data_IF_634313086444
#
_entry.id   IF_634313086444
#
_cell.length_a   1.000
_cell.length_b   1.000
_cell.length_c   1.000
_cell.angle_alpha   90.00
_cell.angle_beta   90.00
_cell.angle_gamma   90.00
#
_symmetry.space_group_name_H-M   'P 1'
#
loop_
_entity.id
_entity.type
_entity.pdbx_description
1 polymer ?
#
# COMPACT_ATOMS: atom_id res chain seq x y z
N UNK A 1 -26.54 30.02 3.39
CA UNK A 1 -26.92 30.58 4.63
C UNK A 1 -25.93 31.49 4.92
N UNK A 2 -26.06 32.71 5.96
CA UNK A 2 -25.53 33.68 5.95
C UNK A 2 -24.78 33.23 7.53
N UNK A 3 -23.64 33.89 7.47
CA UNK A 3 -22.58 33.74 8.64
C UNK A 3 -22.22 35.11 8.92
N UNK A 4 -21.93 35.50 10.52
CA UNK A 4 -21.25 36.16 10.85
C UNK A 4 -19.81 36.35 10.66
N UNK A 5 -18.90 37.51 10.28
CA UNK A 5 -17.34 36.73 10.46
C UNK A 5 -16.95 37.47 11.64
N UNK A 6 -15.71 37.03 12.36
CA UNK A 6 -15.23 38.05 13.10
C UNK A 6 -14.89 39.46 13.46
N UNK A 7 -15.06 40.09 12.32
CA UNK A 7 -14.89 41.50 11.75
C UNK A 7 -16.31 42.05 12.61
N UNK A 8 -17.73 41.71 12.30
CA UNK A 8 -18.79 42.17 13.13
C UNK A 8 -18.67 41.79 14.57
N UNK A 9 -18.19 40.74 14.60
CA UNK A 9 -18.03 40.73 16.72
C UNK A 9 -17.39 41.82 16.79
N UNK A 10 -15.77 41.65 16.40
CA UNK A 10 -14.50 43.00 16.75
C UNK A 10 -15.61 44.41 16.72
N UNK A 11 -16.07 44.51 15.64
CA UNK A 11 -16.80 46.12 15.64
C UNK A 11 -17.91 46.24 16.33
N UNK A 12 -18.74 45.24 16.59
CA UNK A 12 -20.51 45.07 17.57
C UNK A 12 -19.08 45.05 19.25
N UNK A 13 -18.06 44.94 19.77
CA UNK A 13 -17.07 45.15 21.04
C UNK A 13 -16.44 46.58 21.12
N UNK A 14 -15.72 46.89 19.65
CA UNK A 14 -15.09 47.79 19.44
C UNK A 14 -16.07 49.47 19.72
N UNK A 15 -17.57 49.19 19.43
CA UNK A 15 -18.67 49.99 19.30
C UNK A 15 -19.39 50.15 20.63
N UNK A 16 -19.25 49.34 21.50
CA UNK A 16 -20.02 48.65 22.90
C UNK A 16 -19.31 49.75 24.14
N UNK A 17 -17.57 50.32 23.58
CA UNK A 17 -16.87 51.29 24.40
C UNK A 17 -17.58 52.80 24.62
N UNK A 18 -17.55 52.91 23.33
CA UNK A 18 -18.17 54.70 23.13
C UNK A 18 -19.80 54.53 23.63
N UNK A 19 -20.48 53.62 23.30
CA UNK A 19 -21.65 53.93 23.71
C UNK A 19 -21.65 54.09 25.45
N UNK A 20 -21.04 53.65 26.45
CA UNK A 20 -20.89 54.33 27.65
C UNK A 20 -20.86 56.16 28.14
N UNK A 21 -20.12 56.44 26.35
CA UNK A 21 -19.85 58.13 26.76
C UNK A 21 -20.69 58.71 26.35
N UNK A 22 -21.95 58.18 25.41
CA UNK A 22 -22.78 59.03 24.91
C UNK A 22 -24.24 59.82 25.80
N UNK A 23 -24.59 60.43 25.44
CA UNK A 23 -25.62 61.49 26.85
C UNK A 23 -27.08 60.71 26.31
N UNK A 24 -27.56 59.98 25.54
CA UNK A 24 -28.36 59.15 25.63
C UNK A 24 -28.81 57.91 26.62
N UNK A 25 -29.71 57.44 26.76
CA UNK A 25 -29.56 56.50 28.03
C UNK A 25 -29.08 55.38 27.22
N UNK A 26 -28.42 54.34 27.94
CA UNK A 26 -27.74 53.57 27.80
C UNK A 26 -28.65 52.54 26.67
N UNK A 27 -29.73 51.77 27.37
CA UNK A 27 -30.86 51.09 25.84
C UNK A 27 -31.04 51.36 24.72
N UNK A 28 -30.83 53.18 24.86
CA UNK A 28 -31.34 53.88 23.60
C UNK A 28 -30.11 53.93 22.40
N UNK A 29 -29.01 53.40 23.16
CA UNK A 29 -27.72 53.93 22.70
C UNK A 29 -27.33 52.80 22.22
N UNK A 30 -27.10 51.68 22.12
CA UNK A 30 -26.86 49.95 22.19
C UNK A 30 -27.82 49.73 21.66
N UNK A 31 -29.19 49.65 21.66
CA UNK A 31 -30.18 49.82 20.55
C UNK A 31 -30.23 50.32 19.09
N UNK A 32 -29.88 51.82 18.89
CA UNK A 32 -28.75 52.46 17.73
C UNK A 32 -27.96 51.36 17.17
N UNK A 33 -27.02 51.53 17.82
CA UNK A 33 -25.79 50.53 17.51
C UNK A 33 -25.77 49.24 17.08
N UNK A 34 -26.38 48.48 17.42
CA UNK A 34 -26.77 47.31 17.33
C UNK A 34 -27.83 47.30 15.91
N UNK A 35 -29.19 48.07 16.06
CA UNK A 35 -29.96 48.52 14.84
C UNK A 35 -28.73 48.65 13.68
N UNK A 36 -27.81 49.59 13.64
CA UNK A 36 -26.91 50.18 12.42
C UNK A 36 -26.36 49.29 12.03
N UNK A 37 -25.48 48.35 12.90
CA UNK A 37 -25.08 47.22 12.42
C UNK A 37 -25.68 46.30 11.69
N UNK A 38 -26.71 45.92 12.35
CA UNK A 38 -27.53 44.54 11.62
C UNK A 38 -28.15 44.97 10.84
N UNK A 39 -28.50 46.25 9.89
CA UNK A 39 -28.71 46.90 9.05
C UNK A 39 -27.50 46.81 7.86
N UNK A 40 -26.30 47.20 8.06
CA UNK A 40 -25.04 47.14 7.75
C UNK A 40 -24.59 45.75 7.15
N UNK A 41 -24.69 44.68 8.67
CA UNK A 41 -24.71 43.26 7.96
C UNK A 41 -25.32 42.75 7.08
N UNK A 42 -26.73 43.10 6.93
CA UNK A 42 -27.86 42.60 5.62
C UNK A 42 -27.61 43.40 4.63
N UNK A 43 -27.19 44.46 4.47
CA UNK A 43 -26.64 45.13 2.95
C UNK A 43 -25.05 44.29 2.46
N UNK A 44 -24.95 43.87 3.34
CA UNK A 44 -23.21 43.65 3.44
C UNK A 44 -23.63 41.54 2.81
N UNK A 45 -24.69 41.45 3.96
CA UNK A 45 -25.09 39.71 2.90
C UNK A 45 -25.76 39.71 1.61
N UNK A 46 -26.80 41.06 1.40
CA UNK A 46 -27.35 40.79 0.25
C UNK A 46 -26.39 40.94 -0.82
N UNK A 47 -25.26 41.74 -0.79
CA UNK A 47 -24.35 42.28 -1.77
C UNK A 47 -23.53 40.94 -1.88
N UNK A 48 -23.04 40.25 -1.07
CA UNK A 48 -22.04 38.92 -0.97
C UNK A 48 -22.84 38.14 -2.27
N UNK A 49 -22.17 37.68 -3.14
CA UNK A 49 -22.18 36.53 -4.23
C UNK A 49 -22.48 35.14 -3.71
N UNK A 50 -23.27 34.29 -4.56
CA UNK A 50 -23.90 33.38 -3.72
C UNK A 50 -22.59 32.14 -4.36
N UNK A 51 -21.75 31.85 -2.90
CA UNK A 51 -21.11 30.34 -3.46
C UNK A 51 -21.17 29.94 -4.11
N UNK A 52 -22.16 29.03 -4.75
CA UNK A 52 -23.26 28.17 -5.72
C UNK A 52 -22.73 28.73 -7.49
N UNK A 53 -22.36 30.16 -7.42
CA UNK A 53 -22.53 30.86 -9.14
C UNK A 53 -20.58 31.32 -9.26
N UNK A 54 -19.87 30.48 -7.90
CA UNK A 54 -18.33 30.93 -7.96
C UNK A 54 -18.08 29.47 -8.67
N UNK A 55 -17.16 29.09 -9.83
CA UNK A 55 -16.45 28.22 -10.33
C UNK A 55 -15.74 27.78 -9.37
N UNK A 56 -15.30 26.39 -9.19
CA UNK A 56 -14.99 25.75 -8.42
C UNK A 56 -14.34 24.45 -8.56
N UNK A 57 -12.87 24.41 -8.82
CA UNK A 57 -12.50 23.09 -8.88
C UNK A 57 -11.19 22.97 -8.38
N UNK A 58 -11.81 20.89 -7.53
CA UNK A 58 -10.21 20.15 -6.71
C UNK A 58 -9.57 19.51 -7.74
N UNK A 59 -8.83 19.88 -7.35
CA UNK A 59 -7.45 18.72 -8.28
C UNK A 59 -6.98 17.94 -7.27
N UNK A 60 -7.12 16.58 -7.34
CA UNK A 60 -6.81 15.45 -6.33
C UNK A 60 -6.32 14.23 -7.25
N UNK A 61 -5.53 14.19 -6.88
CA UNK A 61 -4.61 12.85 -7.68
C UNK A 61 -5.39 11.53 -7.88
N UNK A 62 -5.20 10.93 -8.71
CA UNK A 62 -6.17 9.86 -8.45
C UNK A 62 -5.90 8.49 -7.51
N UNK A 63 -4.26 8.31 -7.78
CA UNK A 63 -3.38 7.64 -7.02
C UNK A 63 -2.16 8.25 -6.22
N UNK A 64 -1.98 7.70 -5.01
CA UNK A 64 -1.17 7.90 -4.41
C UNK A 64 -0.20 6.38 -3.26
N UNK A 65 0.97 6.33 -3.18
CA UNK A 65 1.04 5.30 -2.43
C UNK A 65 1.17 6.18 -1.15
N UNK A 66 1.13 4.80 -0.25
CA UNK A 66 1.38 5.16 1.52
C UNK A 66 2.18 5.96 1.74
N UNK A 67 2.00 6.81 2.39
CA UNK A 67 3.30 7.44 3.01
C UNK A 67 4.24 8.21 2.48
N UNK A 68 3.52 8.06 1.06
CA UNK A 68 3.90 9.23 0.04
C UNK A 68 3.60 10.74 0.13
N UNK A 69 4.45 11.80 -0.04
CA UNK A 69 3.83 13.34 -0.30
C UNK A 69 2.94 13.51 -1.86
N UNK A 70 1.61 14.03 -1.37
CA UNK A 70 1.00 14.75 -2.67
C UNK A 70 0.35 15.86 -2.68
N UNK A 71 0.37 16.68 -3.70
CA UNK A 71 -0.28 17.64 -3.46
C UNK A 71 -2.23 17.87 -3.62
N UNK A 72 -3.03 18.37 -2.83
CA UNK A 72 -4.36 18.54 -3.29
C UNK A 72 -4.35 20.07 -3.70
N UNK A 73 -5.05 20.61 -4.80
CA UNK A 73 -5.56 22.29 -5.24
C UNK A 73 -6.69 22.19 -5.20
N UNK A 74 -6.86 23.42 -4.32
CA UNK A 74 -8.64 24.18 -5.07
C UNK A 74 -8.02 25.30 -6.03
N UNK A 75 -8.97 25.48 -6.87
CA UNK A 75 -8.84 26.50 -7.99
C UNK A 75 -10.16 27.16 -7.65
N UNK A 76 -10.21 28.66 -7.48
CA UNK A 76 -11.39 29.35 -7.42
C UNK A 76 -11.50 30.77 -8.68
N UNK A 77 -12.40 30.49 -9.67
CA UNK A 77 -12.22 31.71 -10.63
C UNK A 77 -13.71 32.44 -9.83
N UNK A 78 -13.77 34.02 -10.25
CA UNK A 78 -14.29 34.88 -9.16
C UNK A 78 -14.79 35.52 -11.19
N UNK A 79 -16.30 35.41 -11.34
CA UNK A 79 -16.32 36.24 -12.37
C UNK A 79 -17.29 37.86 -12.35
N UNK A 80 -16.97 38.25 -10.59
CA UNK A 80 -17.46 39.17 -10.43
C UNK A 80 -16.36 40.06 -10.92
N UNK A 81 -16.61 41.52 -10.97
CA UNK A 81 -15.73 43.12 -11.17
C UNK A 81 -15.31 43.25 -9.56
N UNK A 82 -15.54 42.62 -8.83
CA UNK A 82 -14.88 43.06 -7.67
C UNK A 82 -13.77 41.88 -6.70
N UNK A 83 -13.24 42.57 -6.47
CA UNK A 83 -12.23 41.77 -5.60
C UNK A 83 -13.18 40.40 -4.54
N UNK A 84 -13.19 39.23 -4.54
CA UNK A 84 -13.73 38.73 -3.70
C UNK A 84 -12.73 37.70 -2.39
N UNK A 85 -12.98 37.54 -1.23
CA UNK A 85 -12.30 36.96 -0.33
C UNK A 85 -13.13 35.47 0.19
N UNK A 86 -12.51 34.56 -0.60
CA UNK A 86 -13.41 32.93 -0.59
C UNK A 86 -12.50 32.16 0.58
N UNK A 87 -13.37 31.55 1.64
CA UNK A 87 -12.90 30.28 2.34
C UNK A 87 -13.09 29.56 1.74
N UNK A 88 -12.17 28.27 1.80
CA UNK A 88 -12.85 26.78 1.12
C UNK A 88 -12.41 25.86 2.64
N UNK A 89 -13.05 24.92 2.71
CA UNK A 89 -13.03 23.80 3.93
C UNK A 89 -13.44 22.84 3.17
N UNK A 90 -12.22 21.96 3.05
CA UNK A 90 -12.78 20.84 2.46
C UNK A 90 -12.70 19.15 3.36
N UNK A 91 -13.69 18.78 3.29
CA UNK A 91 -13.77 16.96 4.14
C UNK A 91 -12.87 16.11 3.60
N UNK A 92 -11.16 16.75 3.44
CA UNK A 92 -10.49 15.52 3.88
C UNK A 92 -10.33 14.57 4.86
N UNK A 93 -10.50 13.08 4.80
CA UNK A 93 -10.12 12.52 5.45
C UNK A 93 -9.06 12.57 6.62
N UNK A 94 -9.27 12.23 8.16
CA UNK A 94 -8.15 12.66 8.99
C UNK A 94 -6.89 11.73 8.60
N UNK A 95 -7.01 10.52 7.76
CA UNK A 95 -5.80 9.89 7.32
C UNK A 95 -5.22 9.55 6.14
N UNK A 96 -5.44 10.96 6.02
CA UNK A 96 -4.85 11.71 4.41
C UNK A 96 -3.49 12.70 5.00
N UNK A 97 -3.36 13.08 6.51
CA UNK A 97 -2.74 13.93 7.14
C UNK A 97 -2.24 14.86 5.90
N UNK A 98 -3.83 15.65 5.61
CA UNK A 98 -3.55 16.87 5.24
C UNK A 98 -3.06 18.36 6.13
N UNK A 99 -1.82 18.68 5.87
CA UNK A 99 -1.22 20.22 6.32
C UNK A 99 -2.40 21.10 7.10
N UNK A 100 -3.26 21.52 5.95
CA UNK A 100 -4.56 22.59 6.10
C UNK A 100 -5.87 21.77 5.21
N UNK A 101 -7.12 21.45 6.08
CA UNK A 101 -8.35 21.23 5.65
C UNK A 101 -8.89 22.93 4.59
N UNK A 102 -8.32 23.66 4.98
CA UNK A 102 -8.91 24.97 4.88
C UNK A 102 -7.92 26.02 4.09
N UNK A 103 -8.82 27.09 2.99
CA UNK A 103 -7.52 27.71 2.66
C UNK A 103 -8.58 28.79 2.65
N UNK A 104 -7.74 29.80 2.80
CA UNK A 104 -8.78 31.72 2.64
C UNK A 104 -7.82 32.18 1.14
N UNK A 105 -8.64 32.30 0.51
CA UNK A 105 -8.16 32.75 -0.78
C UNK A 105 -8.97 34.55 -1.17
N UNK A 106 -7.77 35.49 -1.67
CA UNK A 106 -8.14 36.28 -2.03
C UNK A 106 -8.70 36.59 -4.07
N UNK A 107 -9.57 37.04 -4.38
CA UNK A 107 -9.67 36.28 -5.63
C UNK A 107 -9.99 37.70 -6.16
N UNK A 108 -8.75 37.98 -7.54
CA UNK A 108 -9.08 39.00 -8.31
C UNK A 108 -10.19 39.55 -9.13
N UNK A 109 -11.18 40.46 -9.02
CA UNK A 109 -11.97 40.81 -10.15
C UNK A 109 -11.74 40.22 -11.69
N UNK A 110 -12.91 39.13 -12.06
CA UNK A 110 -12.54 38.79 -13.29
C UNK A 110 -11.11 37.66 -13.53
N UNK A 111 -10.82 37.32 -12.38
CA UNK A 111 -9.51 36.18 -12.31
C UNK A 111 -9.69 35.03 -11.66
N UNK A 112 -8.36 34.09 -11.49
CA UNK A 112 -8.89 33.08 -10.45
C UNK A 112 -7.49 32.77 -9.63
N UNK A 113 -7.60 32.75 -8.68
CA UNK A 113 -7.02 32.03 -7.33
C UNK A 113 -6.68 30.57 -7.42
N UNK A 114 -5.20 30.27 -6.78
CA UNK A 114 -5.32 28.89 -6.55
C UNK A 114 -4.49 28.82 -4.88
N UNK A 115 -5.33 27.67 -4.07
CA UNK A 115 -4.31 27.24 -2.81
C UNK A 115 -4.33 25.86 -3.10
N UNK A 116 -3.47 25.36 -2.42
CA UNK A 116 -3.07 24.00 -2.21
C UNK A 116 -2.69 23.57 -0.45
N UNK A 117 -2.60 22.21 -0.54
CA UNK A 117 -2.12 21.29 0.63
C UNK A 117 -1.68 20.17 0.49
N UNK A 118 -0.83 19.94 0.99
CA UNK A 118 0.18 18.30 1.00
C UNK A 118 -0.90 17.44 1.85
N UNK A 119 -0.70 16.48 1.25
CA UNK A 119 -1.41 14.83 1.54
C UNK A 119 -0.30 14.18 1.61
N UNK A 120 -0.21 13.76 3.20
CA UNK A 120 0.66 12.49 3.28
C UNK A 120 -0.09 11.00 4.27
N UNK A 121 -1.22 10.16 3.03
CA UNK A 121 -1.79 9.14 3.13
C UNK A 121 -1.07 7.72 4.67
N UNK A 122 -1.75 7.64 5.53
CA UNK A 122 -1.32 7.20 6.69
C UNK A 122 -2.20 5.53 6.66
N UNK A 123 -3.24 5.52 5.77
CA UNK A 123 -3.74 4.38 5.48
C UNK A 123 -3.97 4.09 4.22
N UNK A 124 -3.97 2.95 3.82
CA UNK A 124 -4.71 2.78 1.92
C UNK A 124 -6.07 2.56 1.72
N UNK A 125 -6.63 2.96 1.08
CA UNK A 125 -8.01 1.77 0.75
C UNK A 125 -8.19 3.54 -0.43
N UNK A 126 -9.80 3.65 -0.55
CA UNK A 126 -10.68 4.32 -1.54
C UNK A 126 -11.39 5.59 -0.41
N UNK A 127 -10.76 6.54 -1.04
CA UNK A 127 -10.79 8.00 -0.35
C UNK A 127 -11.90 8.64 -1.18
N UNK A 128 -13.15 8.86 -0.86
CA UNK A 128 -14.30 9.59 -1.61
C UNK A 128 -14.30 11.27 -0.79
N UNK A 129 -13.98 11.93 -1.67
CA UNK A 129 -14.11 13.33 -1.25
C UNK A 129 -15.05 13.63 -1.90
N UNK A 130 -16.38 14.51 -1.28
CA UNK A 130 -17.93 14.49 -1.89
C UNK A 130 -17.64 15.89 -2.08
N UNK A 131 -17.59 16.48 -0.86
CA UNK A 131 -17.91 17.79 -0.80
C UNK A 131 -16.91 18.65 -0.26
N UNK A 132 -17.38 20.05 -1.20
CA UNK A 132 -16.68 20.97 -0.37
C UNK A 132 -17.30 22.12 0.35
N UNK A 133 -17.22 22.77 1.70
CA UNK A 133 -17.53 23.70 1.97
C UNK A 133 -17.09 25.57 1.25
N UNK A 134 -17.66 25.85 1.07
CA UNK A 134 -17.68 27.40 0.42
C UNK A 134 -18.16 28.68 0.79
N UNK A 135 -17.26 29.55 1.40
CA UNK A 135 -18.12 31.06 2.22
C UNK A 135 -17.06 31.88 1.65
N UNK A 136 -17.88 32.82 0.93
CA UNK A 136 -17.82 34.25 0.57
C UNK A 136 -18.54 35.02 1.35
N UNK A 137 -17.03 35.94 1.93
CA UNK A 137 -17.07 37.47 2.52
C UNK A 137 -18.18 38.46 1.74
N UNK A 138 -18.88 39.13 2.49
CA UNK A 138 -19.19 40.53 1.69
C UNK A 138 -18.30 41.22 1.77
N UNK A 139 -19.06 42.84 0.91
CA UNK A 139 -18.02 43.66 0.63
C UNK A 139 -17.17 44.60 1.24
N UNK A 140 -18.02 44.68 2.86
CA UNK A 140 -17.65 45.13 3.69
C UNK A 140 -16.56 44.09 4.75
N UNK A 141 -17.06 42.69 4.82
CA UNK A 141 -16.48 41.61 4.98
C UNK A 141 -17.30 41.88 6.66
N UNK A 142 -18.23 41.84 7.26
CA UNK A 142 -18.94 42.16 8.29
C UNK A 142 -19.62 40.49 8.33
N UNK A 143 -20.23 40.06 7.40
CA UNK A 143 -20.87 39.12 7.09
C UNK A 143 -20.41 37.95 5.80
N UNK A 144 -20.56 36.72 5.52
CA UNK A 144 -19.85 35.92 4.59
C UNK A 144 -20.94 34.75 4.41
N UNK A 145 -21.45 34.54 2.55
CA UNK A 145 -22.45 33.51 2.74
C UNK A 145 -21.55 31.79 2.14
N UNK A 146 -22.58 31.65 3.26
CA UNK A 146 -22.09 29.66 3.03
C UNK A 146 -22.49 28.93 2.22
N UNK A 147 -22.38 27.98 1.29
CA UNK A 147 -23.15 27.02 0.86
C UNK A 147 -21.76 25.71 0.89
N UNK A 148 -22.36 24.57 0.95
CA UNK A 148 -21.74 23.12 0.56
C UNK A 148 -21.87 23.03 -0.96
N UNK A 149 -21.18 22.97 -1.48
CA UNK A 149 -20.69 22.40 -2.83
C UNK A 149 -20.70 21.29 -3.30
N UNK A 150 -21.33 19.99 -4.26
CA UNK A 150 -21.08 18.88 -4.36
C UNK A 150 -19.95 18.69 -5.38
N UNK A 151 -18.81 18.04 -5.05
CA UNK A 151 -17.12 17.90 -6.29
C UNK A 151 -17.06 16.53 -5.76
N UNK A 152 -17.30 15.39 -6.21
CA UNK A 152 -17.58 14.42 -6.20
C UNK A 152 -15.79 13.95 -6.70
N UNK A 153 -14.77 13.64 -5.94
CA UNK A 153 -13.38 12.93 -6.49
C UNK A 153 -13.29 12.04 -5.47
N UNK A 154 -12.49 10.47 -6.21
CA UNK A 154 -11.68 9.37 -5.43
C UNK A 154 -10.13 9.37 -5.54
N UNK A 155 -9.53 8.94 -4.29
CA UNK A 155 -8.50 9.04 -3.88
C UNK A 155 -8.32 7.58 -3.96
N UNK A 156 -7.31 6.53 -4.80
CA UNK A 156 -6.99 5.95 -4.31
C UNK A 156 -5.66 5.48 -3.62
N UNK A 157 -5.34 5.15 -2.03
CA UNK A 157 -4.18 4.74 -1.93
C UNK A 157 -3.58 3.54 -1.23
N UNK A 158 -2.64 3.24 -2.46
CA UNK A 158 -1.90 1.79 -2.73
C UNK A 158 -0.82 1.71 -1.85
N UNK A 159 -0.58 0.27 -1.70
CA UNK A 159 0.52 -0.02 -0.73
C UNK A 159 1.90 0.17 -1.72
N UNK A 160 2.94 0.67 -0.84
CA UNK A 160 4.40 1.49 -1.24
C UNK A 160 5.56 0.12 -1.77
N UNK A 161 5.69 -0.03 -2.62
CA UNK A 161 6.37 -0.43 -3.02
C UNK A 161 7.65 -0.24 -2.95
N UNK A 162 8.49 -0.13 -1.91
CA UNK A 162 9.87 0.01 -1.07
C UNK A 162 11.01 -0.28 -1.77
N UNK A 163 10.87 -2.24 -2.27
CA UNK A 163 12.04 -2.77 -2.97
C UNK A 163 11.93 -2.51 -4.02
N UNK A 164 11.43 -1.73 -4.88
CA UNK A 164 11.42 -1.60 -6.42
C UNK A 164 13.01 -1.86 -6.77
N UNK A 165 13.65 -1.14 -6.21
CA UNK A 165 15.51 -0.58 -6.99
C UNK A 165 16.04 -1.80 -6.22
N UNK A 166 15.55 -2.85 -5.75
CA UNK A 166 16.47 -3.90 -5.24
C UNK A 166 16.06 -5.02 -6.25
N UNK A 167 14.61 -4.71 -6.38
CA UNK A 167 13.85 -5.75 -7.51
C UNK A 167 14.85 -5.98 -9.06
N UNK A 168 15.15 -4.27 -9.11
CA UNK A 168 15.90 -4.16 -10.79
C UNK A 168 17.42 -4.84 -10.69
N UNK A 169 17.55 -4.93 -9.28
CA UNK A 169 18.97 -5.61 -9.33
C UNK A 169 18.90 -6.81 -9.16
N UNK A 170 18.30 -7.49 -8.60
CA UNK A 170 17.91 -8.68 -8.82
C UNK A 170 17.72 -9.32 -9.63
N UNK A 171 16.57 -8.95 -10.95
CA UNK A 171 16.14 -9.34 -12.33
C UNK A 171 17.68 -8.83 -12.78
N UNK A 172 18.19 -8.03 -13.36
CA UNK A 172 19.55 -7.92 -13.89
C UNK A 172 20.55 -8.86 -13.49
N UNK A 173 21.10 -9.46 -12.14
CA UNK A 173 21.65 -10.61 -11.85
C UNK A 173 20.97 -11.97 -12.35
N UNK A 174 19.73 -11.62 -11.73
CA UNK A 174 19.51 -13.23 -12.73
C UNK A 174 19.55 -13.36 -14.00
N UNK A 175 19.10 -12.42 -14.87
CA UNK A 175 19.89 -12.14 -16.49
C UNK A 175 21.01 -12.41 -16.61
N UNK A 176 22.01 -12.14 -16.04
CA UNK A 176 23.48 -12.17 -16.17
C UNK A 176 23.98 -13.57 -15.71
N UNK A 177 23.24 -14.47 -14.73
CA UNK A 177 23.38 -15.68 -14.54
C UNK A 177 22.75 -16.30 -15.51
N UNK A 178 21.35 -15.96 -16.11
CA UNK A 178 21.75 -17.23 -17.16
C UNK A 178 21.99 -16.76 -18.25
N UNK A 179 22.83 -16.01 -18.81
CA UNK A 179 23.59 -15.44 -19.79
C UNK A 179 24.80 -16.18 -19.39
N UNK A 180 25.47 -16.03 -18.22
CA UNK A 180 26.46 -16.79 -18.02
C UNK A 180 26.45 -18.64 -18.18
N UNK A 181 25.46 -18.87 -17.96
CA UNK A 181 25.22 -20.51 -17.61
C UNK A 181 25.17 -21.14 -19.21
N UNK A 182 24.38 -20.19 -19.69
CA UNK A 182 23.95 -20.35 -21.49
C UNK A 182 25.29 -20.30 -22.23
N UNK A 183 26.33 -19.52 -21.64
CA UNK A 183 27.80 -19.28 -21.93
C UNK A 183 29.12 -20.48 -21.10
N UNK A 184 28.54 -21.23 -20.78
CA UNK A 184 29.18 -22.47 -19.72
C UNK A 184 28.69 -23.87 -20.27
N UNK A 185 29.65 -24.21 -20.91
CA UNK A 185 29.49 -25.67 -22.00
C UNK A 185 29.14 -26.75 -20.52
N UNK A 186 28.01 -27.94 -21.11
CA UNK A 186 28.16 -28.87 -20.28
C UNK A 186 27.18 -28.48 -18.75
N UNK A 187 26.91 -26.90 -18.12
CA UNK A 187 25.93 -27.23 -16.64
C UNK A 187 24.84 -26.73 -17.22
N UNK A 188 24.12 -26.77 -17.84
CA UNK A 188 22.74 -26.31 -18.09
C UNK A 188 21.67 -27.44 -17.57
N UNK A 189 21.62 -27.12 -16.02
CA UNK A 189 20.36 -27.52 -15.01
C UNK A 189 19.07 -27.42 -15.62
N UNK A 190 18.30 -27.42 -16.64
CA UNK A 190 17.17 -27.26 -17.71
C UNK A 190 16.33 -28.08 -17.62
N UNK A 191 15.14 -28.24 -17.76
CA UNK A 191 14.33 -29.67 -18.22
C UNK A 191 13.49 -29.32 -19.67
N UNK A 192 13.35 -27.90 -19.84
CA UNK A 192 12.92 -27.72 -20.92
C UNK A 192 14.15 -27.61 -22.23
N UNK A 193 13.86 -28.31 -23.33
CA UNK A 193 14.21 -28.58 -24.26
C UNK A 193 14.75 -27.41 -25.44
N UNK A 194 15.91 -26.87 -25.63
CA UNK A 194 16.70 -26.03 -26.25
C UNK A 194 16.87 -26.36 -27.65
N UNK A 195 18.25 -26.90 -27.97
CA UNK A 195 18.49 -27.44 -29.29
C UNK A 195 19.35 -28.64 -29.04
N UNK A 196 19.62 -29.41 -30.45
CA UNK A 196 20.53 -29.96 -30.24
C UNK A 196 21.72 -29.12 -31.20
N UNK A 197 22.98 -30.19 -30.63
CA UNK A 197 23.78 -29.67 -31.09
C UNK A 197 24.83 -30.74 -31.05
N UNK A 198 26.15 -30.46 -31.57
CA UNK A 198 27.46 -31.21 -31.99
C UNK A 198 27.68 -31.61 -30.01
N UNK A 199 27.91 -32.92 -30.34
CA UNK A 199 28.79 -33.54 -28.95
C UNK A 199 30.49 -33.05 -28.63
N UNK A 200 30.24 -32.10 -27.11
CA UNK A 200 31.75 -31.62 -26.71
C UNK A 200 32.16 -32.64 -25.49
N UNK A 201 33.26 -32.82 -25.67
CA UNK A 201 34.24 -33.49 -24.09
C UNK A 201 33.81 -33.17 -22.57
N UNK A 202 32.93 -31.90 -22.77
CA UNK A 202 32.86 -30.95 -21.61
C UNK A 202 31.21 -31.69 -21.37
N UNK A 203 30.69 -32.39 -22.44
CA UNK A 203 29.21 -32.58 -22.23
C UNK A 203 29.29 -34.01 -21.53
N UNK A 204 27.53 -34.24 -20.89
CA UNK A 204 27.44 -35.35 -19.83
C UNK A 204 26.99 -36.59 -21.21
N UNK A 205 27.70 -37.71 -21.31
CA UNK A 205 27.08 -38.41 -21.94
C UNK A 205 25.47 -39.46 -21.94
N UNK A 206 25.28 -39.03 -21.04
CA UNK A 206 23.53 -39.63 -20.78
C UNK A 206 22.64 -38.36 -21.38
N UNK A 207 23.40 -37.13 -22.02
CA UNK A 207 22.59 -36.17 -22.77
C UNK A 207 22.22 -36.62 -24.47
N UNK A 208 23.49 -37.64 -24.85
CA UNK A 208 23.11 -38.03 -26.20
C UNK A 208 22.03 -38.11 -26.60
N UNK A 209 21.87 -37.59 -27.55
CA UNK A 209 20.62 -38.07 -28.48
C UNK A 209 21.17 -39.27 -29.51
N UNK A 210 20.84 -40.22 -29.01
CA UNK A 210 21.20 -41.15 -30.10
C UNK A 210 20.24 -41.22 -31.55
N UNK A 211 19.18 -40.88 -31.51
CA UNK A 211 18.05 -40.67 -32.39
C UNK A 211 18.54 -39.87 -33.44
N UNK A 212 19.22 -38.66 -33.06
CA UNK A 212 19.66 -37.61 -34.00
C UNK A 212 21.13 -37.76 -34.19
N UNK A 213 21.84 -38.24 -33.23
CA UNK A 213 23.24 -39.11 -33.64
C UNK A 213 23.62 -40.08 -34.97
N UNK A 214 22.40 -40.83 -34.64
CA UNK A 214 22.58 -41.58 -35.69
C UNK A 214 21.91 -41.28 -37.55
N UNK A 215 21.02 -40.04 -37.35
CA UNK A 215 20.71 -39.56 -38.83
C UNK A 215 21.93 -38.57 -39.15
N UNK A 216 22.60 -37.74 -38.11
CA UNK A 216 23.66 -36.50 -38.05
C UNK A 216 25.08 -37.64 -38.57
N UNK A 217 24.99 -38.63 -38.41
CA UNK A 217 26.27 -39.46 -38.56
C UNK A 217 27.91 -39.11 -37.50
N UNK A 218 27.02 -38.26 -36.38
CA UNK A 218 28.14 -37.64 -35.39
C UNK A 218 26.93 -37.31 -34.38
N UNK A 219 28.31 -37.56 -32.90
CA UNK A 219 27.44 -37.48 -31.56
C UNK A 219 26.58 -36.06 -31.63
N UNK A 220 25.17 -35.61 -31.24
CA UNK A 220 24.70 -35.17 -31.13
C UNK A 220 24.01 -35.09 -29.58
N UNK A 221 24.40 -34.07 -28.95
CA UNK A 221 23.81 -34.16 -27.49
C UNK A 221 22.55 -32.57 -27.41
N UNK A 222 21.67 -33.25 -26.87
CA UNK A 222 20.63 -32.18 -26.05
C UNK A 222 20.39 -30.85 -25.41
N UNK A 223 20.81 -29.69 -25.75
CA UNK A 223 20.60 -28.63 -24.48
C UNK A 223 19.28 -28.77 -24.03
N UNK A 224 19.58 -28.07 -23.01
CA UNK A 224 18.16 -27.63 -22.36
C UNK A 224 18.55 -26.32 -21.37
N UNK A 225 17.27 -25.65 -21.62
CA UNK A 225 17.06 -24.30 -20.80
C UNK A 225 16.42 -24.17 -19.40
N UNK A 226 16.91 -23.41 -18.83
CA UNK A 226 15.71 -22.97 -17.64
C UNK A 226 14.84 -22.98 -17.71
N UNK A 227 13.33 -23.65 -17.47
CA UNK A 227 11.82 -23.86 -17.40
C UNK A 227 11.64 -22.13 -17.52
N UNK A 228 10.49 -21.53 -18.30
CA UNK A 228 10.01 -20.85 -18.11
C UNK A 228 8.67 -20.52 -18.24
N UNK A 229 7.47 -20.39 -17.56
CA UNK A 229 6.26 -20.42 -17.10
C UNK A 229 5.87 -21.02 -16.02
N UNK A 230 7.34 -20.84 -15.04
CA UNK A 230 6.96 -21.03 -13.57
C UNK A 230 6.12 -20.91 -12.88
N UNK A 231 4.94 -21.22 -12.04
CA UNK A 231 4.04 -20.84 -11.64
C UNK A 231 3.92 -19.77 -10.01
N UNK A 232 4.37 -18.98 -9.71
CA UNK A 232 4.15 -18.44 -8.36
C UNK A 232 3.43 -17.86 -7.61
N UNK A 233 2.10 -18.45 -6.83
CA UNK A 233 0.95 -17.95 -6.03
C UNK A 233 1.20 -17.69 -4.90
N UNK A 234 1.12 -16.01 -4.66
CA UNK A 234 1.29 -15.50 -3.17
C UNK A 234 -0.37 -15.73 -2.43
N UNK A 235 -0.02 -16.32 -1.40
CA UNK A 235 -1.44 -16.69 -0.37
C UNK A 235 -0.72 -15.52 0.74
N UNK A 236 -1.87 -14.52 1.23
CA UNK A 236 -1.65 -13.14 1.62
C UNK A 236 -2.17 -13.79 3.17
N UNK A 237 -1.90 -13.55 4.28
CA UNK A 237 -2.74 -13.49 5.20
C UNK A 237 -3.01 -12.28 5.80
N UNK A 238 -4.60 -11.87 5.79
CA UNK A 238 -5.26 -10.76 5.92
C UNK A 238 -5.67 -10.59 7.65
N UNK A 239 -5.54 -11.60 8.45
CA UNK A 239 -6.00 -11.78 9.60
C UNK A 239 -5.34 -11.30 10.83
N UNK A 240 -5.72 -11.66 12.01
CA UNK A 240 -5.67 -10.26 13.09
C UNK A 240 -4.36 -10.43 13.06
N UNK A 241 -3.01 -11.76 12.88
CA UNK A 241 -1.99 -11.40 13.30
C UNK A 241 -1.12 -10.29 12.40
N UNK A 242 -1.51 -10.23 10.94
CA UNK A 242 -0.77 -8.92 10.21
C UNK A 242 -1.23 -7.60 10.38
N UNK A 243 -2.32 -7.48 11.79
CA UNK A 243 -2.61 -6.44 11.66
C UNK A 243 -1.98 -5.77 12.85
N UNK A 244 -0.94 -6.54 13.16
CA UNK A 244 0.45 -6.33 14.47
C UNK A 244 1.45 -5.29 13.84
N UNK A 245 1.73 -4.32 14.58
CA UNK A 245 2.91 -3.09 13.83
C UNK A 245 4.53 -3.50 14.50
N UNK A 246 5.26 -3.48 13.17
CA UNK A 246 6.77 -3.67 13.43
C UNK A 246 6.74 -2.12 12.75
N UNK A 247 7.91 -1.58 13.52
CA UNK A 247 8.46 0.07 13.51
C UNK A 247 6.83 0.93 13.21
N UNK A 248 5.91 0.74 13.72
CA UNK A 248 5.12 1.55 13.40
C UNK A 248 3.47 1.09 12.08
N UNK A 249 4.49 0.85 11.34
CA UNK A 249 3.80 -0.37 10.34
C UNK A 249 2.78 -1.67 10.84
N UNK A 250 2.26 -1.83 9.82
CA UNK A 250 1.30 -3.06 9.96
C UNK A 250 2.08 -4.77 9.29
N UNK A 251 2.28 -5.28 10.14
CA UNK A 251 3.03 -6.81 8.95
C UNK A 251 2.40 -6.87 7.71
N UNK A 252 0.84 -6.73 7.47
CA UNK A 252 0.34 -6.64 6.44
C UNK A 252 1.20 -6.02 5.13
N UNK A 253 1.62 -4.59 5.42
CA UNK A 253 1.97 -3.69 4.64
C UNK A 253 3.52 -4.18 3.86
N UNK A 254 4.16 -4.88 5.02
CA UNK A 254 5.42 -5.81 4.75
C UNK A 254 5.77 -6.76 3.93
N UNK A 255 4.39 -7.66 4.12
CA UNK A 255 4.29 -8.46 3.30
C UNK A 255 3.62 -7.97 2.05
N UNK A 256 3.03 -6.98 1.53
CA UNK A 256 2.61 -7.24 0.38
C UNK A 256 3.44 -6.29 -0.17
N UNK A 257 4.89 -5.72 0.18
CA UNK A 257 5.97 -4.99 -0.83
C UNK A 257 6.59 -6.23 -1.05
N UNK A 258 7.01 -7.42 -0.30
CA UNK A 258 7.56 -8.66 -0.77
C UNK A 258 6.43 -9.18 -1.71
N UNK A 259 5.18 -9.18 -1.48
CA UNK A 259 4.45 -9.92 -2.52
C UNK A 259 4.30 -8.95 -3.93
N UNK A 260 4.73 -7.68 -3.62
CA UNK A 260 4.70 -6.96 -5.05
C UNK A 260 6.14 -7.15 -5.60
N UNK A 261 7.36 -7.34 -4.94
CA UNK A 261 8.54 -7.62 -5.31
C UNK A 261 8.67 -8.65 -6.10
N UNK A 262 8.21 -9.89 -5.36
CA UNK A 262 8.20 -10.89 -6.15
C UNK A 262 7.29 -11.56 -7.70
N UNK A 263 6.44 -10.63 -7.40
CA UNK A 263 5.64 -10.82 -8.37
C UNK A 263 6.13 -9.64 -9.98
N UNK A 264 6.53 -8.65 -9.87
CA UNK A 264 7.68 -8.21 -10.39
C UNK A 264 8.55 -9.00 -10.74
N UNK A 265 9.37 -9.18 -10.08
CA UNK A 265 10.59 -10.27 -10.47
C UNK A 265 10.28 -11.20 -11.38
N UNK A 266 9.19 -12.03 -10.51
CA UNK A 266 9.00 -13.61 -11.68
C UNK A 266 8.28 -12.83 -13.01
N UNK A 267 7.21 -12.07 -13.01
CA UNK A 267 7.01 -11.21 -14.19
C UNK A 267 7.69 -10.72 -15.36
N UNK A 268 8.78 -10.12 -14.70
CA UNK A 268 10.09 -9.74 -15.64
C UNK A 268 10.81 -10.75 -15.91
N UNK A 269 10.87 -12.19 -15.26
CA UNK A 269 11.97 -13.62 -15.97
C UNK A 269 10.64 -14.44 -16.33
N UNK A 270 9.81 -14.03 -16.79
CA UNK A 270 8.69 -14.59 -17.80
C UNK A 270 8.28 -15.68 -16.95
N UNK A 271 7.57 -15.89 -15.58
CA UNK A 271 7.00 -16.44 -14.81
C UNK A 271 5.38 -15.91 -14.76
N UNK A 272 5.01 -16.62 -14.15
CA UNK A 272 3.58 -16.36 -13.82
C UNK A 272 3.42 -15.93 -12.50
N UNK A 273 2.92 -15.26 -12.29
CA UNK A 273 2.93 -14.96 -10.48
C UNK A 273 0.98 -14.31 -10.15
N UNK A 274 0.95 -14.79 -9.26
CA UNK A 274 -0.71 -15.05 -8.65
C UNK A 274 -0.63 -14.33 -6.99
N UNK A 275 -2.09 -13.65 -7.06
CA UNK A 275 -2.28 -13.95 -5.62
C UNK A 275 -3.78 -14.25 -4.92
N UNK A 276 -3.53 -14.80 -3.73
CA UNK A 276 -4.82 -14.86 -3.15
C UNK A 276 -4.81 -14.28 -1.63
N UNK A 277 -5.79 -13.49 -1.47
CA UNK A 277 -5.84 -12.81 0.05
C UNK A 277 -6.37 -13.65 0.58
N UNK A 278 -6.40 -14.10 1.99
CA UNK A 278 -7.93 -14.32 2.79
C UNK A 278 -7.17 -14.13 4.12
N UNK A 279 -8.76 -14.49 4.75
CA UNK A 279 -8.68 -13.92 6.73
C UNK A 279 -9.70 -15.31 6.91
N UNK A 280 -10.46 -14.91 7.55
CA UNK A 280 -11.93 -16.25 8.00
C UNK A 280 -12.33 -16.74 6.16
N UNK A 281 -12.38 -15.84 5.02
CA UNK A 281 -12.78 -16.14 4.15
C UNK A 281 -11.39 -15.63 3.39
N UNK A 282 -11.96 -16.43 1.92
CA UNK A 282 -11.22 -15.85 0.45
C UNK A 282 -11.42 -14.35 0.38
N UNK A 283 -10.64 -13.32 0.37
CA UNK A 283 -10.75 -11.80 -0.14
C UNK A 283 -10.17 -11.15 -1.69
N UNK A 284 -9.26 -11.73 -1.88
CA UNK A 284 -8.93 -11.54 -3.16
C UNK A 284 -8.09 -12.52 -4.02
N UNK A 285 -8.78 -13.03 -5.19
CA UNK A 285 -7.87 -13.48 -5.98
C UNK A 285 -7.54 -13.11 -7.45
N UNK A 286 -6.08 -13.17 -7.50
CA UNK A 286 -5.43 -12.89 -9.16
C UNK A 286 -4.63 -13.80 -9.51
N UNK A 287 -5.62 -14.31 -10.63
CA UNK A 287 -4.76 -15.69 -11.10
C UNK A 287 -3.58 -15.54 -11.36
N UNK A 288 -2.66 -16.43 -11.94
CA UNK A 288 -0.73 -16.02 -12.00
C UNK A 288 -1.13 -15.67 -13.67
N UNK A 289 -0.40 -15.12 -14.36
CA UNK A 289 0.33 -14.95 -15.27
C UNK A 289 1.08 -14.01 -15.26
N UNK A 290 1.98 -13.80 -16.87
CA UNK A 290 2.84 -13.08 -16.97
C UNK A 290 2.92 -11.85 -17.48
N UNK A 291 3.79 -11.03 -17.71
CA UNK A 291 3.42 -9.98 -18.82
C UNK A 291 3.25 -8.64 -17.53
N UNK A 292 3.72 -7.32 -18.27
CA UNK A 292 3.75 -5.98 -17.27
C UNK A 292 2.68 -5.86 -16.53
N UNK A 293 1.45 -6.10 -16.92
CA UNK A 293 0.46 -5.11 -16.31
C UNK A 293 -0.04 -6.13 -15.19
N UNK A 294 0.63 -7.49 -14.70
CA UNK A 294 0.16 -8.19 -13.36
C UNK A 294 0.58 -7.98 -12.06
N UNK A 295 1.96 -6.67 -12.18
CA UNK A 295 1.78 -6.61 -10.78
C UNK A 295 0.87 -5.16 -10.51
N UNK A 296 0.13 -4.38 -11.61
CA UNK A 296 -0.79 -3.59 -11.67
C UNK A 296 -2.01 -3.96 -10.60
N UNK A 297 -2.63 -5.10 -11.27
CA UNK A 297 -3.68 -6.40 -10.83
C UNK A 297 -3.52 -6.76 -9.63
N UNK A 298 -1.95 -7.26 -9.45
CA UNK A 298 -2.02 -7.59 -7.60
C UNK A 298 -1.77 -6.34 -6.83
N UNK A 299 -1.37 -5.33 -6.73
CA UNK A 299 -1.50 -4.21 -6.40
C UNK A 299 -2.57 -3.93 -6.07
N UNK A 300 -3.87 -3.09 -7.47
CA UNK A 300 -4.99 -3.33 -7.39
C UNK A 300 -6.25 -4.13 -6.71
N UNK A 301 -5.91 -5.66 -6.61
CA UNK A 301 -6.55 -6.28 -5.71
C UNK A 301 -5.89 -5.87 -4.15
N UNK A 302 -4.74 -5.85 -3.90
CA UNK A 302 -4.02 -5.60 -2.28
C UNK A 302 -4.77 -3.97 -1.69
N UNK A 303 -5.04 -2.92 -2.61
CA UNK A 303 -5.08 -1.75 -2.12
C UNK A 303 -6.09 -1.50 -0.82
N UNK A 304 -7.00 -2.29 -1.39
CA UNK A 304 -8.40 -2.38 -0.49
C UNK A 304 -8.64 -3.10 0.70
N UNK A 305 -7.74 -4.08 1.33
CA UNK A 305 -7.33 -5.31 1.92
C UNK A 305 -6.94 -4.36 3.07
N UNK A 306 -7.82 -4.65 3.85
CA UNK A 306 -7.51 -4.03 5.96
C UNK A 306 -6.72 -5.19 6.81
N UNK A 307 -6.10 -5.07 7.65
CA UNK A 307 -5.96 -6.78 8.61
C UNK A 307 -7.34 -7.11 9.41
N UNK A 308 -7.96 -7.46 8.84
CA UNK A 308 -9.66 -8.25 9.48
C UNK A 308 -8.93 -8.74 11.35
N UNK A 309 -9.70 -8.11 12.40
CA UNK A 309 -9.30 -8.67 13.62
C UNK A 309 -9.64 -10.27 13.86
N UNK A 310 -9.72 -11.21 12.99
CA UNK A 310 -10.49 -12.47 12.66
C UNK A 310 -9.30 -13.39 12.63
N UNK A 311 -9.42 -15.08 12.91
CA UNK A 311 -8.44 -15.74 12.78
C UNK A 311 -8.73 -16.35 11.48
N UNK A 312 -7.38 -16.74 10.83
CA UNK A 312 -7.36 -16.74 9.68
C UNK A 312 -7.68 -18.44 9.39
N UNK A 313 -8.71 -18.46 8.06
CA UNK A 313 -8.60 -19.80 7.38
C UNK A 313 -8.12 -20.36 6.69
N UNK A 314 -6.59 -21.15 7.21
CA UNK A 314 -5.04 -21.92 6.32
C UNK A 314 -6.32 -22.76 5.24
N UNK A 315 -6.97 -23.74 5.79
CA UNK A 315 -7.64 -25.39 5.64
C UNK A 315 -8.52 -24.50 4.39
N UNK A 316 -9.13 -23.39 4.36
CA UNK A 316 -10.13 -23.32 3.39
C UNK A 316 -9.15 -22.20 2.16
N UNK A 317 -8.53 -21.54 2.55
CA UNK A 317 -7.15 -20.92 1.33
C UNK A 317 -6.56 -22.38 1.15
N UNK A 318 -6.18 -23.29 1.45
CA UNK A 318 -5.05 -24.09 0.92
C UNK A 318 -6.13 -24.80 -0.27
N UNK A 319 -7.63 -25.47 0.42
CA UNK A 319 -8.42 -25.96 -0.17
C UNK A 319 -8.36 -25.64 -1.87
N UNK A 320 -8.95 -23.90 -1.60
CA UNK A 320 -9.45 -23.57 -2.60
C UNK A 320 -8.02 -23.04 -3.76
N UNK A 321 -6.89 -23.22 -3.35
CA UNK A 321 -5.56 -23.28 -4.03
C UNK A 321 -5.41 -24.32 -4.55
N UNK A 322 -5.67 -25.56 -4.11
CA UNK A 322 -5.39 -26.87 -4.56
C UNK A 322 -6.47 -26.89 -5.91
N UNK A 323 -8.22 -26.57 -5.52
CA UNK A 323 -9.32 -26.39 -6.52
C UNK A 323 -8.75 -25.88 -7.56
N UNK A 324 -8.37 -24.32 -7.78
CA UNK A 324 -8.03 -23.80 -8.73
C UNK A 324 -6.71 -23.81 -9.39
N UNK A 325 -5.57 -24.15 -8.49
CA UNK A 325 -3.78 -24.54 -9.12
C UNK A 325 -3.60 -25.21 -9.37
N UNK A 326 -4.17 -26.36 -10.10
CA UNK A 326 -4.02 -27.95 -9.99
C UNK A 326 -2.59 -28.41 -10.51
N UNK A 327 -1.54 -27.41 -11.36
CA UNK A 327 0.02 -27.34 -11.61
C UNK A 327 0.59 -26.93 -10.80
N UNK A 328 2.03 -28.02 -10.35
CA UNK A 328 2.84 -27.91 -9.75
C UNK A 328 3.08 -26.33 -9.83
N UNK A 329 3.38 -25.60 -8.82
CA UNK A 329 3.44 -24.11 -8.66
C UNK A 329 4.23 -23.69 -6.87
N UNK A 330 5.40 -22.87 -7.35
CA UNK A 330 5.50 -22.28 -5.89
C UNK A 330 4.55 -21.28 -5.00
N UNK A 331 3.97 -21.71 -3.86
CA UNK A 331 3.35 -21.09 -3.22
C UNK A 331 3.87 -20.72 -2.15
N UNK A 332 3.91 -19.24 -1.70
CA UNK A 332 4.03 -18.39 -1.05
C UNK A 332 3.62 -18.00 -0.02
N UNK A 333 3.58 -18.48 1.50
CA UNK A 333 2.60 -18.49 2.44
C UNK A 333 3.11 -16.83 3.45
N UNK A 334 2.44 -15.82 2.75
CA UNK A 334 3.03 -14.35 3.59
C UNK A 334 2.16 -14.60 5.06
N UNK A 335 2.72 -14.83 6.14
CA UNK A 335 1.82 -14.84 7.56
C UNK A 335 2.64 -14.54 8.73
N UNK A 336 2.38 -14.56 9.69
CA UNK A 336 3.39 -14.32 11.07
C UNK A 336 3.30 -16.19 11.61
N UNK A 337 4.92 -15.71 12.29
CA UNK A 337 5.00 -17.59 12.57
C UNK A 337 4.63 -17.84 14.09
N UNK A 338 3.20 -17.41 14.86
CA UNK A 338 2.91 -17.55 15.94
C UNK A 338 2.38 -19.62 15.85
N UNK A 339 2.83 -19.52 17.47
CA UNK A 339 2.92 -21.09 17.54
C UNK A 339 1.40 -21.40 17.39
N UNK A 340 0.41 -20.84 18.56
CA UNK A 340 -0.83 -21.44 18.41
C UNK A 340 -1.50 -21.35 17.10
N UNK A 341 -1.88 -20.22 15.83
CA UNK A 341 -2.34 -20.29 14.64
C UNK A 341 -1.86 -21.55 13.97
N UNK A 342 -0.52 -21.32 13.87
CA UNK A 342 0.62 -22.60 13.03
C UNK A 342 0.38 -24.13 13.84
N UNK A 343 0.08 -24.66 14.60
CA UNK A 343 -0.35 -26.04 15.36
C UNK A 343 -1.21 -26.39 15.06
N UNK A 344 -2.54 -25.53 15.50
CA UNK A 344 -4.03 -26.30 15.30
C UNK A 344 -4.38 -26.08 13.71
N UNK A 345 -3.88 -25.13 12.46
CA UNK A 345 -4.58 -24.62 11.50
C UNK A 345 -3.56 -24.87 10.20
N UNK A 346 -2.50 -24.63 10.57
CA UNK A 346 -1.35 -24.52 9.25
C UNK A 346 -0.52 -25.71 9.25
N UNK A 347 -0.23 -25.97 9.92
CA UNK A 347 0.28 -27.43 9.85
C UNK A 347 -0.33 -28.93 9.54
N UNK A 348 -1.12 -29.36 10.07
CA UNK A 348 -1.84 -30.38 9.21
C UNK A 348 -2.32 -29.75 8.02
N UNK A 349 -2.21 -28.83 7.32
CA UNK A 349 -2.93 -28.30 5.88
C UNK A 349 -1.93 -28.04 5.13
N UNK A 350 -0.94 -28.08 5.89
CA UNK A 350 0.65 -28.01 4.53
C UNK A 350 0.90 -28.68 4.04
N UNK A 351 0.70 -30.25 5.27
CA UNK A 351 1.30 -31.65 4.51
C UNK A 351 -0.02 -31.60 3.19
N UNK A 352 -1.13 -31.17 2.93
CA UNK A 352 -2.13 -31.41 1.55
C UNK A 352 -1.46 -30.95 0.29
N UNK A 353 -0.64 -29.71 0.71
CA UNK A 353 -0.48 -28.80 -0.42
C UNK A 353 1.09 -28.67 -0.33
N UNK A 354 1.92 -29.37 0.40
CA UNK A 354 3.42 -29.75 -0.13
C UNK A 354 3.55 -31.09 -1.10
N UNK A 355 2.51 -32.01 -0.88
CA UNK A 355 2.28 -33.39 -1.93
C UNK A 355 2.58 -32.54 -3.11
N UNK A 356 1.87 -31.69 -3.69
CA UNK A 356 1.81 -31.14 -4.88
C UNK A 356 2.49 -30.14 -5.21
N UNK A 357 2.94 -28.96 -4.21
CA UNK A 357 3.48 -27.92 -4.71
C UNK A 357 4.44 -27.37 -3.82
N UNK A 358 5.74 -26.84 -3.96
CA UNK A 358 6.77 -26.17 -2.70
C UNK A 358 6.05 -25.21 -2.24
N UNK A 359 6.32 -25.16 -1.21
CA UNK A 359 6.03 -24.18 -0.13
C UNK A 359 6.89 -23.10 0.77
N UNK A 360 6.97 -22.02 0.40
CA UNK A 360 7.63 -20.70 1.13
C UNK A 360 6.53 -20.58 1.97
N UNK A 361 7.14 -20.30 3.07
CA UNK A 361 6.40 -19.82 4.60
C UNK A 361 7.40 -18.13 4.37
N UNK A 362 6.59 -17.01 4.35
CA UNK A 362 7.32 -15.81 4.78
C UNK A 362 6.84 -14.99 5.58
N UNK A 363 7.60 -14.49 6.42
CA UNK A 363 7.55 -14.00 8.04
C UNK A 363 8.30 -12.79 8.53
N UNK A 364 7.56 -11.65 8.59
CA UNK A 364 8.19 -10.40 9.12
C UNK A 364 8.50 -10.24 10.48
N UNK A 365 9.84 -10.69 10.73
CA UNK A 365 10.39 -10.53 12.57
C UNK A 365 10.69 -9.38 13.14
N UNK A 366 10.51 -8.92 14.24
CA UNK A 366 10.29 -7.60 14.94
C UNK A 366 11.37 -7.33 15.65
N UNK A 367 12.36 -6.98 14.96
CA UNK A 367 13.65 -6.26 15.41
C UNK A 367 13.58 -5.74 16.72
N UNK A 368 12.61 -5.17 17.33
CA UNK A 368 12.26 -4.72 18.41
C UNK A 368 12.28 -6.24 19.48
N UNK A 369 12.55 -6.98 19.20
CA UNK A 369 11.78 -8.14 20.47
C UNK A 369 13.80 -8.90 20.51
N UNK A 370 13.86 -8.89 19.11
CA UNK A 370 15.72 -9.66 19.01
C UNK A 370 16.36 -8.32 19.84
N UNK A 371 16.30 -7.27 19.97
CA UNK A 371 16.72 -5.91 20.64
C UNK A 371 16.63 -6.05 22.24
N UNK A 372 15.23 -6.59 22.79
CA UNK A 372 14.94 -6.92 24.55
C UNK A 372 15.76 -7.84 24.41
N UNK A 373 15.85 -9.32 23.91
CA UNK A 373 16.21 -9.81 23.98
C UNK A 373 17.86 -9.83 24.33
N UNK A 374 18.69 -9.33 23.79
CA UNK A 374 19.98 -8.91 24.27
C UNK A 374 20.25 -7.75 25.08
N UNK A 375 19.30 -7.04 25.29
CA UNK A 375 19.61 -6.20 26.26
C UNK A 375 19.76 -6.45 27.47
N UNK A 376 20.04 -5.64 28.27
CA UNK A 376 20.73 -5.52 29.71
C UNK A 376 19.72 -5.02 30.33
N UNK A 377 18.62 -5.94 31.54
CA UNK A 377 17.63 -5.06 32.23
C UNK A 377 18.21 -4.04 33.15
N UNK A 378 17.95 -2.75 33.56
CA UNK A 378 17.87 -1.89 34.60
C UNK A 378 17.22 -1.86 35.89
N UNK A 379 15.36 -2.86 35.45
CA UNK A 379 14.85 -2.81 36.32
C UNK A 379 13.92 -4.05 35.87
N UNK A 380 12.77 -4.93 36.97
CA UNK A 380 12.12 -5.61 36.59
C UNK A 380 11.27 -5.59 35.17
N UNK A 381 10.56 -4.69 35.21
CA UNK A 381 10.14 -4.52 33.84
C UNK A 381 10.68 -5.18 32.38
N UNK A 382 11.87 -4.54 32.69
CA UNK A 382 12.96 -4.81 31.89
C UNK A 382 13.43 -6.47 31.65
N UNK A 383 13.76 -7.16 32.89
CA UNK A 383 13.90 -8.47 32.85
C UNK A 383 12.86 -9.18 32.68
N UNK A 384 11.86 -8.96 32.83
CA UNK A 384 10.30 -9.47 32.39
C UNK A 384 10.24 -9.67 30.85
N UNK A 385 10.26 -8.04 30.40
CA UNK A 385 10.42 -8.03 28.70
C UNK A 385 11.65 -8.89 28.03
N UNK A 386 13.11 -8.60 28.68
CA UNK A 386 13.89 -9.87 27.71
C UNK A 386 13.30 -11.17 28.22
N UNK A 387 12.67 -11.69 28.89
CA UNK A 387 12.62 -13.03 29.15
C UNK A 387 11.38 -12.90 28.38
N UNK A 388 10.06 -12.54 28.09
CA UNK A 388 9.24 -12.70 27.17
C UNK A 388 9.56 -12.79 25.85
N UNK A 389 10.67 -11.70 25.92
CA UNK A 389 11.39 -11.46 24.14
C UNK A 389 12.08 -13.04 23.86
N UNK A 390 12.62 -13.59 24.82
CA UNK A 390 13.42 -14.93 24.56
C UNK A 390 12.66 -16.07 24.36
N UNK A 391 11.41 -15.91 24.95
CA UNK A 391 10.08 -17.12 24.80
C UNK A 391 9.56 -16.85 23.15
N UNK A 392 9.32 -16.02 23.21
CA UNK A 392 9.61 -15.38 22.03
C UNK A 392 9.65 -16.04 20.54
N UNK A 393 10.74 -15.35 20.66
CA UNK A 393 12.27 -15.68 19.70
C UNK A 393 12.46 -17.62 19.68
N UNK A 394 12.11 -18.08 20.66
CA UNK A 394 12.00 -19.65 21.20
C UNK A 394 10.95 -20.50 20.77
N UNK A 395 10.08 -19.77 20.38
CA UNK A 395 8.57 -20.24 19.55
C UNK A 395 9.10 -20.19 18.64
N UNK A 396 9.44 -19.05 18.17
CA UNK A 396 9.24 -18.41 16.64
C UNK A 396 10.48 -19.69 15.48
N UNK A 397 11.18 -20.01 16.73
CA UNK A 397 12.53 -20.80 15.81
C UNK A 397 11.37 -22.32 16.11
N UNK A 398 11.02 -22.35 16.71
CA UNK A 398 10.65 -24.11 16.94
C UNK A 398 9.08 -24.11 15.94
N UNK A 399 8.23 -23.16 15.66
CA UNK A 399 7.69 -22.86 14.44
C UNK A 399 8.60 -23.11 12.95
N UNK A 400 9.49 -22.22 13.22
CA UNK A 400 10.55 -22.26 11.75
C UNK A 400 11.05 -23.85 11.43
N UNK A 401 11.38 -24.31 12.87
CA UNK A 401 11.80 -25.62 12.26
C UNK A 401 11.19 -27.08 11.98
N UNK A 402 10.13 -26.41 12.81
CA UNK A 402 8.58 -27.34 12.29
C UNK A 402 7.91 -27.59 10.93
N UNK A 403 8.47 -26.47 10.39
CA UNK A 403 8.00 -26.09 8.95
C UNK A 403 8.97 -26.81 7.62
N UNK A 404 10.04 -26.68 8.45
CA UNK A 404 11.27 -27.51 7.83
C UNK A 404 11.39 -28.92 7.60
N UNK A 405 10.80 -29.08 8.67
CA UNK A 405 10.75 -30.66 8.77
C UNK A 405 9.71 -31.18 7.68
N UNK A 406 8.67 -30.19 7.78
CA UNK A 406 7.77 -30.80 6.72
C UNK A 406 8.01 -30.23 4.77
N UNK A 407 9.29 -29.81 4.81
CA UNK A 407 9.95 -29.58 3.10
C UNK A 407 9.18 -28.21 2.90
N UNK A 408 8.77 -27.29 3.90
CA UNK A 408 8.80 -25.99 3.38
C UNK A 408 9.66 -24.98 3.45
N UNK A 409 10.59 -24.30 2.83
CA UNK A 409 11.21 -23.27 2.99
C UNK A 409 10.84 -21.75 3.87
N UNK A 410 11.57 -21.38 4.95
CA UNK A 410 11.14 -20.56 5.85
C UNK A 410 11.85 -19.52 5.46
N UNK A 411 11.75 -18.54 5.38
CA UNK A 411 12.15 -16.97 5.48
C UNK A 411 11.44 -15.75 6.24
N UNK A 412 12.59 -15.83 7.14
CA UNK A 412 11.96 -14.63 8.60
C UNK A 412 13.11 -13.99 8.73
N UNK A 413 12.38 -12.60 8.50
CA UNK A 413 13.45 -11.55 7.85
C UNK A 413 12.47 -10.19 8.52
N UNK A 414 13.94 -9.35 9.13
CA UNK A 414 13.09 -7.79 9.98
C UNK A 414 12.52 -7.22 8.62
N UNK A 415 11.99 -6.37 8.58
CA UNK A 415 11.54 -5.05 7.72
C UNK A 415 12.67 -4.09 6.74
N UNK A 416 12.26 -4.39 5.45
CA UNK A 416 12.81 -3.99 4.91
C UNK A 416 14.01 -5.33 4.35
N UNK A 417 14.06 -6.08 4.94
CA UNK A 417 14.73 -7.97 4.18
C UNK A 417 13.97 -8.52 4.03
N UNK A 418 12.57 -8.34 4.27
CA UNK A 418 11.34 -9.57 4.19
C UNK A 418 11.63 -9.74 2.33
N UNK A 419 11.41 -8.79 1.61
CA UNK A 419 10.97 -8.70 0.39
C UNK A 419 12.04 -9.33 -0.77
N UNK A 420 13.75 -8.83 -0.29
CA UNK A 420 14.43 -9.41 -0.80
C UNK A 420 14.91 -10.94 -0.86
N UNK A 421 15.10 -11.17 0.45
CA UNK A 421 15.42 -12.74 1.05
C UNK A 421 14.27 -13.39 -0.23
N UNK A 422 12.99 -12.88 0.98
CA UNK A 422 11.72 -13.81 -0.57
C UNK A 422 12.40 -14.05 -1.83
N UNK A 423 12.78 -13.04 -2.56
CA UNK A 423 12.90 -13.06 -3.78
C UNK A 423 14.18 -14.20 -4.46
N UNK A 424 14.78 -13.68 -3.25
CA UNK A 424 16.37 -14.66 -3.20
C UNK A 424 15.95 -16.02 -3.24
N UNK A 425 14.86 -16.79 -2.40
CA UNK A 425 14.32 -17.73 -2.02
C UNK A 425 13.66 -18.47 -3.12
N UNK A 426 12.94 -17.27 -3.94
CA UNK A 426 12.13 -17.61 -5.58
C UNK A 426 13.15 -17.78 -6.11
N UNK A 427 14.33 -17.59 -6.27
CA UNK A 427 15.54 -17.43 -7.69
C UNK A 427 16.49 -18.41 -7.10
N UNK A 428 16.92 -19.27 -6.03
CA UNK A 428 17.20 -20.59 -5.69
C UNK A 428 16.18 -21.63 -6.16
N UNK A 429 14.78 -21.47 -5.80
CA UNK A 429 14.24 -22.68 -5.93
C UNK A 429 13.78 -22.80 -7.52
N UNK A 430 14.20 -21.68 -8.18
CA UNK A 430 14.11 -21.36 -9.89
C UNK A 430 15.21 -21.96 -10.73
N UNK A 431 16.60 -21.93 -9.64
CA UNK A 431 17.57 -22.54 -10.40
C UNK A 431 17.92 -24.01 -10.26
N UNK A 432 16.81 -24.58 -8.87
CA UNK A 432 17.26 -26.06 -9.08
C UNK A 432 16.37 -26.93 -9.85
N UNK A 433 15.39 -26.22 -10.41
CA UNK A 433 14.57 -26.86 -11.50
C UNK A 433 13.40 -27.39 -10.85
N UNK A 434 13.38 -27.18 -9.52
CA UNK A 434 12.24 -28.04 -8.80
C UNK A 434 10.75 -27.54 -9.05
N UNK A 435 10.58 -26.55 -9.79
CA UNK A 435 9.43 -25.94 -10.11
C UNK A 435 8.87 -26.43 -11.34
#
# INVERSE_FOLDING_TARGET
MVVPTRRLALLALALSVPVLFVPLGLVAALTLVNGVLLVLALVDGARAPRPASLPVERQLPAVVALGSEAEVAWWVRNPSPRTLVVTLADELAPSLRAGTRRARLVVPAGGRARAATSIRPSRRGRFEVAELAVRVEGPFGLVARQATMSLPATLAVHPRYRSAAEAELRINRARLLEVGLRSAPGRGGGTEFDALREYSVDDESRRIDWAATARAGRAIVRTYRAERNQTVVCLLDNGRTMAARVDGVPRLEHAMDAVMMLTHVASRLGDRAGLLAFDREVRAVVGPRHGPGQLARVTEAMYVLDPALVESDYRGAFAHTLARFRRRALLVVCTELAEQAFTETLLPALGLVGRHHLVVVAAVADPAVARWAASVPDDATGTYRKAAAIAALGERRRVAARLRGLGATVVDAPPGELAPRLTDAYLAVKATGRL
#
